data_IF_768838254310
#
_entry.id   IF_768838254310
#
_cell.length_a   1.000
_cell.length_b   1.000
_cell.length_c   1.000
_cell.angle_alpha   90.00
_cell.angle_beta   90.00
_cell.angle_gamma   90.00
#
_symmetry.space_group_name_H-M   'P 1'
#
loop_
_entity.id
_entity.type
_entity.pdbx_description
1 polymer ?
#
# COMPACT_ATOMS: atom_id res chain seq x y z
N UNK A 1 -59.36 43.30 23.23
CA UNK A 1 -58.22 42.99 22.10
C UNK A 1 -57.36 41.53 22.34
N UNK A 2 -58.51 40.72 20.92
CA UNK A 2 -57.79 39.40 21.23
C UNK A 2 -56.45 38.98 20.67
N UNK A 3 -55.73 38.52 21.32
CA UNK A 3 -54.44 37.76 20.28
C UNK A 3 -54.29 36.22 20.13
N UNK A 4 -54.43 35.97 18.89
CA UNK A 4 -54.57 34.83 18.38
C UNK A 4 -53.27 34.49 18.66
N UNK A 5 -52.35 33.41 19.15
CA UNK A 5 -51.24 32.72 19.03
C UNK A 5 -51.71 31.44 18.14
N UNK A 6 -50.94 31.58 17.19
CA UNK A 6 -50.68 29.99 16.13
C UNK A 6 -49.74 29.53 17.22
N UNK A 7 -49.57 28.10 16.99
CA UNK A 7 -48.82 27.07 17.17
C UNK A 7 -48.23 26.47 15.73
N UNK A 8 -46.86 26.73 15.55
CA UNK A 8 -46.39 26.38 14.47
C UNK A 8 -46.27 24.79 15.06
N UNK A 9 -46.58 23.76 14.68
CA UNK A 9 -45.94 22.36 14.67
C UNK A 9 -44.72 21.76 14.16
N UNK A 10 -43.70 21.65 14.60
CA UNK A 10 -42.48 21.49 14.12
C UNK A 10 -42.30 19.98 13.67
N UNK A 11 -42.51 19.60 12.46
CA UNK A 11 -42.35 18.30 11.94
C UNK A 11 -41.13 17.88 12.12
N UNK A 12 -40.45 17.17 13.14
CA UNK A 12 -39.43 15.95 13.13
C UNK A 12 -39.24 15.09 12.25
N UNK A 13 -38.30 15.36 10.88
CA UNK A 13 -38.09 14.52 9.94
C UNK A 13 -37.12 13.98 10.89
N UNK A 14 -37.41 12.63 10.98
CA UNK A 14 -36.60 11.54 11.37
C UNK A 14 -35.97 11.01 10.04
N UNK A 15 -34.51 10.90 10.11
CA UNK A 15 -33.20 10.65 8.74
C UNK A 15 -33.78 9.10 8.77
N UNK A 16 -34.66 8.49 7.88
CA UNK A 16 -34.33 7.34 7.07
C UNK A 16 -33.26 6.55 7.25
N UNK A 17 -33.14 5.42 8.40
CA UNK A 17 -32.23 4.65 8.53
C UNK A 17 -31.17 3.70 7.09
N UNK A 18 -30.46 4.27 6.52
CA UNK A 18 -29.68 3.74 5.01
C UNK A 18 -29.73 2.15 4.77
N UNK A 19 -30.31 1.73 4.13
CA UNK A 19 -30.37 0.44 4.24
C UNK A 19 -29.09 -0.39 3.97
N UNK A 20 -29.54 -1.76 4.73
CA UNK A 20 -27.87 -2.41 5.18
C UNK A 20 -27.66 -3.17 3.77
N UNK A 21 -26.74 -2.85 3.19
CA UNK A 21 -25.91 -3.67 1.93
C UNK A 21 -25.46 -4.72 2.27
N UNK A 22 -26.16 -5.79 1.59
CA UNK A 22 -26.02 -7.05 1.48
C UNK A 22 -24.55 -7.53 1.90
N UNK A 23 -24.25 -8.33 3.15
CA UNK A 23 -22.88 -8.93 3.01
C UNK A 23 -22.78 -10.11 2.54
N UNK A 24 -22.29 -9.92 1.00
CA UNK A 24 -21.22 -11.43 0.74
C UNK A 24 -19.63 -11.12 0.94
N UNK A 25 -19.88 -11.06 1.97
CA UNK A 25 -18.55 -11.17 2.64
C UNK A 25 -18.61 -12.72 2.47
N UNK A 26 -17.54 -13.12 1.75
CA UNK A 26 -16.89 -14.79 1.65
C UNK A 26 -16.62 -15.02 2.69
N UNK A 27 -16.75 -15.97 3.24
CA UNK A 27 -16.60 -17.19 4.05
C UNK A 27 -15.05 -17.37 4.33
N UNK A 28 -13.94 -16.45 5.15
CA UNK A 28 -13.10 -16.87 5.17
C UNK A 28 -12.29 -18.26 5.92
N UNK A 29 -11.82 -18.57 5.72
CA UNK A 29 -11.07 -19.51 6.74
C UNK A 29 -9.88 -19.23 7.76
N UNK A 30 -10.64 -19.68 9.43
CA UNK A 30 -10.01 -19.55 10.17
C UNK A 30 -8.47 -20.34 10.38
N UNK A 31 -7.69 -19.70 10.80
CA UNK A 31 -6.53 -20.83 11.43
C UNK A 31 -6.73 -20.95 12.50
N UNK A 32 -6.29 -21.85 13.34
CA UNK A 32 -5.96 -22.65 14.32
C UNK A 32 -5.51 -21.36 15.42
N UNK A 33 -5.00 -20.29 14.73
CA UNK A 33 -4.48 -19.55 16.14
C UNK A 33 -5.39 -18.24 16.02
N UNK A 34 -6.56 -17.98 15.26
CA UNK A 34 -7.65 -16.98 15.85
C UNK A 34 -7.34 -16.06 14.63
N UNK A 35 -6.64 -16.50 13.36
CA UNK A 35 -6.71 -15.36 12.18
C UNK A 35 -7.48 -16.31 10.97
N UNK A 36 -8.07 -14.93 10.27
CA UNK A 36 -9.10 -15.29 9.69
C UNK A 36 -8.13 -14.80 8.33
N UNK A 37 -8.65 -15.22 6.90
CA UNK A 37 -7.89 -15.06 5.49
C UNK A 37 -9.86 -15.00 4.83
N UNK A 38 -9.71 -13.35 3.92
CA UNK A 38 -10.49 -13.65 3.38
C UNK A 38 -9.87 -12.74 1.66
N UNK A 39 -10.30 -13.73 0.80
CA UNK A 39 -9.16 -13.36 -0.86
C UNK A 39 -10.18 -12.91 -1.76
N UNK A 40 -9.46 -12.56 -2.91
CA UNK A 40 -10.22 -11.68 -4.16
C UNK A 40 -11.20 -10.59 -4.05
N UNK A 41 -10.77 -9.61 -2.93
CA UNK A 41 -11.90 -8.63 -2.15
C UNK A 41 -11.14 -7.61 -3.46
N UNK A 42 -12.42 -7.17 -4.38
CA UNK A 42 -12.37 -6.15 -5.25
C UNK A 42 -12.13 -4.96 -4.87
N UNK A 43 -10.88 -4.06 -5.13
CA UNK A 43 -10.99 -3.26 -4.67
C UNK A 43 -11.54 -1.43 -5.32
N UNK A 44 -12.08 -2.09 -6.47
CA UNK A 44 -12.09 -1.17 -7.70
C UNK A 44 -14.12 -0.68 -7.19
N UNK A 45 -14.49 0.29 -8.31
CA UNK A 45 -15.78 0.30 -8.50
C UNK A 45 -16.48 -1.12 -8.58
N UNK A 46 -17.71 -1.32 -8.04
CA UNK A 46 -18.68 -2.32 -8.92
C UNK A 46 -19.24 -1.69 -10.43
N UNK A 47 -18.92 -0.73 -11.10
CA UNK A 47 -19.18 0.12 -11.53
C UNK A 47 -18.16 -0.32 -13.27
N UNK A 48 -16.64 -0.74 -12.64
CA UNK A 48 -15.58 -0.74 -13.79
C UNK A 48 -15.97 -2.02 -14.81
N UNK A 49 -15.57 -1.53 -15.59
CA UNK A 49 -15.69 -1.66 -17.14
C UNK A 49 -14.80 -2.42 -17.98
N UNK A 50 -13.66 -2.24 -17.25
CA UNK A 50 -12.43 -2.94 -17.70
C UNK A 50 -11.81 -4.33 -17.30
N UNK A 51 -12.40 -5.38 -17.85
CA UNK A 51 -11.78 -6.58 -17.52
C UNK A 51 -10.73 -6.92 -16.41
N UNK A 52 -9.23 -6.37 -17.30
CA UNK A 52 -8.04 -6.68 -16.95
C UNK A 52 -7.98 -6.06 -15.23
N UNK A 53 -8.76 -4.99 -15.46
CA UNK A 53 -8.58 -4.20 -13.79
C UNK A 53 -9.52 -4.89 -13.19
N UNK A 54 -10.92 -5.40 -12.91
CA UNK A 54 -11.44 -6.31 -12.22
C UNK A 54 -10.60 -7.72 -12.16
N UNK A 55 -9.70 -7.90 -12.99
CA UNK A 55 -9.51 -9.57 -12.37
C UNK A 55 -8.18 -9.16 -12.22
N UNK A 56 -7.39 -8.08 -11.74
CA UNK A 56 -5.75 -8.02 -11.14
C UNK A 56 -6.51 -6.84 -9.93
N UNK A 57 -7.46 -5.86 -9.99
CA UNK A 57 -7.69 -5.11 -8.83
C UNK A 57 -8.03 -5.83 -7.49
N UNK A 58 -7.74 -6.98 -7.15
CA UNK A 58 -7.86 -7.53 -6.36
C UNK A 58 -7.17 -7.70 -4.45
N UNK A 59 -7.71 -7.92 -4.14
CA UNK A 59 -6.35 -8.10 -2.55
C UNK A 59 -6.86 -9.36 -1.54
N UNK A 60 -6.47 -9.69 -1.02
CA UNK A 60 -6.54 -10.56 -0.23
C UNK A 60 -6.46 -10.05 1.61
N UNK A 61 -7.14 -10.08 2.46
CA UNK A 61 -6.81 -9.66 4.04
C UNK A 61 -6.63 -11.48 4.88
N UNK A 62 -5.71 -11.03 5.74
CA UNK A 62 -5.09 -11.66 6.55
C UNK A 62 -5.18 -11.16 7.66
N UNK A 63 -6.27 -11.42 9.23
CA UNK A 63 -6.42 -10.52 9.91
C UNK A 63 -6.50 -11.08 11.52
N UNK A 64 -5.86 -10.79 12.50
CA UNK A 64 -6.47 -11.53 13.97
C UNK A 64 -7.98 -11.27 14.32
N UNK A 65 -8.34 -12.11 14.41
CA UNK A 65 -10.13 -11.87 14.94
C UNK A 65 -9.68 -11.50 16.44
N UNK A 66 -10.95 -10.81 17.21
CA UNK A 66 -10.98 -10.44 18.36
C UNK A 66 -9.97 -9.62 19.21
N UNK A 67 -9.85 -8.83 18.47
CA UNK A 67 -8.98 -7.29 18.97
C UNK A 67 -9.90 -6.71 19.42
N UNK A 68 -10.19 -5.79 20.98
CA UNK A 68 -10.89 -5.20 20.96
C UNK A 68 -10.50 -3.61 20.99
N UNK A 69 -8.98 -3.38 20.27
CA UNK A 69 -8.59 -2.17 20.11
C UNK A 69 -8.58 -1.83 19.08
N UNK A 70 -9.09 -2.45 17.91
CA UNK A 70 -8.58 -2.32 16.56
C UNK A 70 -6.94 -3.34 16.82
N UNK A 71 -6.66 -3.12 15.32
CA UNK A 71 -5.19 -4.33 14.83
C UNK A 71 -4.75 -2.90 13.95
N UNK A 72 -3.26 -2.84 13.79
CA UNK A 72 -2.25 -2.45 12.85
C UNK A 72 -2.62 -3.35 11.21
N UNK A 73 -2.66 -2.73 10.41
CA UNK A 73 -2.72 -3.26 9.07
C UNK A 73 -1.46 -2.71 8.07
N UNK A 74 -0.75 -4.18 7.36
CA UNK A 74 0.26 -3.63 6.93
C UNK A 74 -0.03 -4.03 5.35
N UNK A 75 -0.41 -3.06 4.88
CA UNK A 75 -0.79 -3.18 2.99
C UNK A 75 0.39 -3.62 2.15
N UNK A 76 0.80 -4.86 1.82
CA UNK A 76 1.42 -5.34 1.14
C UNK A 76 1.41 -5.65 -0.10
N UNK A 77 2.45 -5.21 -1.21
CA UNK A 77 2.83 -4.88 -2.71
C UNK A 77 4.27 -6.14 -3.27
N UNK A 78 3.77 -7.04 -3.89
CA UNK A 78 4.23 -7.79 -4.18
C UNK A 78 5.34 -7.22 -5.51
N UNK A 79 7.08 -8.33 -5.54
CA UNK A 79 7.72 -7.74 -6.90
C UNK A 79 7.40 -8.40 -7.90
N UNK A 80 8.26 -8.52 -9.02
CA UNK A 80 8.06 -9.09 -10.12
C UNK A 80 8.36 -8.23 -11.32
N UNK A 81 8.71 -6.91 -11.09
CA UNK A 81 9.80 -5.58 -12.00
C UNK A 81 8.34 -5.21 -12.61
N UNK A 82 7.10 -4.88 -11.73
CA UNK A 82 6.12 -4.40 -12.45
C UNK A 82 4.99 -5.22 -14.05
N UNK A 83 5.80 -6.44 -13.97
CA UNK A 83 6.09 -6.84 -15.46
C UNK A 83 5.35 -8.32 -15.10
N UNK A 84 5.19 -9.00 -13.72
CA UNK A 84 4.94 -10.07 -13.35
C UNK A 84 4.63 -10.34 -11.80
N UNK A 85 4.25 -11.37 -11.03
CA UNK A 85 4.35 -11.42 -9.52
C UNK A 85 2.61 -11.56 -9.63
N UNK A 86 2.35 -11.99 -8.12
CA UNK A 86 0.91 -12.30 -7.50
C UNK A 86 1.23 -11.91 -6.04
N UNK A 87 -0.78 -11.30 -5.93
CA UNK A 87 -0.42 -11.87 -4.24
C UNK A 87 -0.26 -12.63 -3.73
N UNK A 88 0.63 -12.41 -2.19
CA UNK A 88 0.45 -13.71 -1.51
C UNK A 88 1.24 -13.64 0.33
N UNK A 89 0.62 -13.90 1.01
CA UNK A 89 0.96 -14.18 2.31
C UNK A 89 2.33 -14.32 2.26
N UNK A 90 3.29 -13.25 2.75
CA UNK A 90 4.33 -13.81 3.25
C UNK A 90 4.75 -14.67 4.32
N UNK A 91 5.07 -15.86 4.64
CA UNK A 91 5.33 -16.60 6.01
C UNK A 91 5.36 -16.04 7.18
N UNK A 92 6.71 -15.08 6.93
CA UNK A 92 6.96 -14.32 8.19
C UNK A 92 6.36 -13.84 8.53
N UNK A 93 5.53 -12.72 7.96
CA UNK A 93 4.03 -11.81 8.55
C UNK A 93 2.82 -12.76 9.14
N UNK A 94 3.24 -14.02 9.11
CA UNK A 94 2.07 -14.57 10.11
C UNK A 94 1.60 -14.52 11.64
N UNK A 95 0.63 -14.42 11.97
CA UNK A 95 0.16 -14.29 13.42
C UNK A 95 1.09 -13.51 13.76
N UNK A 96 1.33 -12.41 13.93
CA UNK A 96 2.35 -11.21 14.54
C UNK A 96 1.53 -10.28 14.97
N UNK A 97 0.21 -9.84 15.57
CA UNK A 97 -0.76 -9.53 16.13
C UNK A 97 -1.04 -8.08 15.43
N UNK A 98 -1.08 -8.30 13.93
CA UNK A 98 -1.58 -7.21 12.88
C UNK A 98 -1.93 -7.98 11.59
N UNK A 99 -3.03 -6.94 10.99
CA UNK A 99 -3.34 -7.66 9.78
C UNK A 99 -2.23 -7.49 8.26
N UNK A 100 -2.43 -8.38 7.65
CA UNK A 100 -1.78 -8.06 6.21
C UNK A 100 -2.46 -8.03 5.35
N UNK A 101 -2.84 -7.03 4.21
CA UNK A 101 -3.37 -7.04 3.13
C UNK A 101 -2.23 -7.42 1.97
N UNK A 102 -2.82 -8.19 1.57
CA UNK A 102 -1.80 -8.95 0.15
C UNK A 102 -2.20 -8.14 -1.15
N UNK A 103 -1.89 -7.28 -2.24
CA UNK A 103 -2.32 -6.81 -3.14
C UNK A 103 -1.73 -7.18 -4.26
N UNK A 104 -2.71 -7.42 -5.59
CA UNK A 104 -2.34 -7.26 -7.03
C UNK A 104 -3.08 -5.96 -7.70
N UNK A 105 -2.27 -5.49 -8.35
CA UNK A 105 -1.95 -4.37 -9.70
C UNK A 105 -1.72 -4.89 -10.63
N UNK A 106 -2.34 -3.94 -12.02
CA UNK A 106 -2.38 -4.15 -13.28
C UNK A 106 -0.67 -4.49 -14.03
N UNK A 107 -0.71 -5.11 -14.58
CA UNK A 107 0.77 -5.38 -14.81
C UNK A 107 1.42 -4.85 -16.22
N UNK A 108 2.81 -4.38 -16.63
CA UNK A 108 2.98 -4.24 -17.72
C UNK A 108 3.19 -5.30 -18.26
N UNK A 109 2.71 -5.68 -19.91
CA UNK A 109 2.58 -4.44 -21.14
C UNK A 109 0.76 -4.03 -21.19
N UNK A 110 -0.15 -5.18 -20.36
CA UNK A 110 -1.44 -4.90 -20.49
C UNK A 110 -2.07 -3.65 -19.87
N UNK A 111 -0.93 -2.85 -19.07
CA UNK A 111 -1.41 -1.71 -18.12
C UNK A 111 0.31 -0.96 -18.60
N UNK A 112 0.37 0.65 -18.97
CA UNK A 112 1.77 1.41 -18.61
C UNK A 112 1.50 2.45 -17.48
N UNK A 113 2.17 2.54 -17.53
CA UNK A 113 2.63 4.10 -16.23
C UNK A 113 1.64 4.86 -16.60
N UNK A 114 0.92 5.59 -15.42
CA UNK A 114 1.12 5.42 -14.02
C UNK A 114 0.31 4.06 -13.52
N UNK A 115 -0.37 3.91 -14.05
CA UNK A 115 -1.78 2.52 -13.97
C UNK A 115 -1.46 1.74 -12.79
N UNK A 116 -0.01 1.20 -12.98
CA UNK A 116 -0.32 0.44 -11.93
C UNK A 116 0.17 0.90 -10.47
N UNK A 117 0.69 2.10 -10.52
CA UNK A 117 0.85 3.07 -9.32
C UNK A 117 -0.24 3.23 -8.92
N UNK A 118 -1.28 3.82 -10.03
CA UNK A 118 -2.51 4.80 -9.49
C UNK A 118 -3.65 3.14 -8.53
N UNK A 119 -3.37 1.84 -9.49
CA UNK A 119 -4.13 0.79 -8.82
C UNK A 119 -3.46 0.38 -7.32
N UNK A 120 -2.20 0.74 -7.20
CA UNK A 120 -1.75 0.49 -5.96
C UNK A 120 -2.16 1.82 -4.42
N UNK A 121 -1.78 2.84 -4.89
CA UNK A 121 -2.41 4.06 -4.70
C UNK A 121 -4.27 3.29 -4.15
N UNK A 122 -4.83 3.25 -5.20
CA UNK A 122 -6.57 3.02 -4.54
C UNK A 122 -6.77 1.63 -3.87
N UNK A 123 -5.98 0.84 -3.66
CA UNK A 123 -5.95 -0.01 -2.54
C UNK A 123 -5.78 -0.09 -1.14
N UNK A 124 -4.82 1.11 -1.21
CA UNK A 124 -4.43 1.48 -0.11
C UNK A 124 -5.35 2.61 0.78
N UNK A 125 -6.05 3.81 -0.50
CA UNK A 125 -7.61 4.18 -0.03
C UNK A 125 -8.47 3.88 -0.05
N UNK A 126 -8.77 2.22 -0.30
CA UNK A 126 -9.78 1.42 -0.55
C UNK A 126 -9.61 0.53 0.95
N UNK A 127 -8.11 0.33 1.85
CA UNK A 127 -8.07 -0.20 2.93
C UNK A 127 -8.35 1.14 4.04
N UNK A 128 -7.98 2.13 3.81
CA UNK A 128 -8.30 3.38 4.52
C UNK A 128 -9.43 3.39 4.80
N UNK A 129 -10.10 3.23 3.72
CA UNK A 129 -11.86 2.97 3.96
C UNK A 129 -12.75 2.28 4.59
N UNK A 130 -12.59 1.10 4.19
CA UNK A 130 -12.74 -0.41 5.12
C UNK A 130 -12.21 -1.56 5.71
N UNK A 131 -11.30 -0.79 5.86
CA UNK A 131 -10.40 -1.88 7.40
C UNK A 131 -11.10 -1.65 8.63
N UNK A 132 -11.84 -1.17 8.94
CA UNK A 132 -12.75 -1.05 10.33
C UNK A 132 -13.61 -1.89 10.44
N UNK A 133 -14.41 -2.60 9.02
CA UNK A 133 -15.13 -3.48 8.66
C UNK A 133 -14.70 -4.81 8.92
N UNK A 134 -13.51 -4.97 9.28
CA UNK A 134 -12.63 -5.62 9.38
C UNK A 134 -11.96 -6.00 11.11
N UNK A 135 -12.17 -4.87 11.55
CA UNK A 135 -11.97 -4.72 13.33
C UNK A 135 -10.32 -3.98 13.37
N UNK A 136 -10.10 -3.90 12.13
CA UNK A 136 -8.58 -2.43 11.81
C UNK A 136 -8.80 -1.28 12.33
N UNK A 137 -7.91 -0.67 12.82
CA UNK A 137 -7.81 0.54 12.86
C UNK A 137 -7.53 1.96 11.58
N UNK A 138 -7.87 2.39 11.07
CA UNK A 138 -7.86 3.02 9.96
C UNK A 138 -6.43 4.33 10.20
N UNK A 139 -6.36 4.79 11.61
CA UNK A 139 -5.59 5.13 11.46
C UNK A 139 -4.01 4.70 11.68
N UNK A 140 -4.08 3.30 11.72
CA UNK A 140 -2.56 2.53 11.39
C UNK A 140 -2.33 1.80 10.77
N UNK A 141 -2.30 2.10 9.85
CA UNK A 141 -2.17 1.70 8.43
C UNK A 141 -0.53 1.59 7.96
N UNK A 142 0.22 1.04 7.78
CA UNK A 142 1.33 0.96 7.28
C UNK A 142 1.53 0.45 6.04
N UNK A 143 2.06 0.62 4.80
CA UNK A 143 2.39 0.22 3.64
C UNK A 143 3.81 -0.13 3.22
N UNK A 144 4.08 -1.29 2.70
CA UNK A 144 5.14 -2.04 2.45
C UNK A 144 5.04 -2.96 0.93
N UNK A 145 6.46 -3.52 0.49
CA UNK A 145 6.29 -4.36 -0.47
C UNK A 145 8.17 -4.59 -0.72
N UNK A 146 7.92 -5.81 -1.57
CA UNK A 146 9.41 -6.24 -2.02
C UNK A 146 9.69 -5.67 -3.68
N UNK A 147 10.78 -5.28 -3.99
CA UNK A 147 11.31 -4.68 -5.46
C UNK A 147 10.25 -3.68 -5.85
N UNK A 148 9.46 -4.20 -6.72
CA UNK A 148 8.34 -3.45 -7.38
C UNK A 148 7.60 -2.63 -6.60
N UNK A 149 6.88 -3.52 -5.59
CA UNK A 149 6.46 -3.43 -4.80
C UNK A 149 7.17 -2.21 -3.45
N UNK A 150 8.05 -2.37 -3.45
CA UNK A 150 9.03 -0.70 -2.54
C UNK A 150 8.99 0.22 -3.47
N UNK A 151 9.63 0.01 -4.55
CA UNK A 151 9.21 1.18 -5.60
C UNK A 151 7.77 1.95 -5.44
N UNK A 152 6.72 0.79 -5.61
CA UNK A 152 5.07 1.10 -5.55
C UNK A 152 4.83 1.70 -4.15
N UNK A 153 5.31 1.30 -2.59
CA UNK A 153 5.31 2.27 -1.50
C UNK A 153 5.85 3.38 -1.60
N UNK A 154 7.05 3.62 -1.91
CA UNK A 154 7.52 5.09 -2.24
C UNK A 154 7.02 5.97 -2.61
N UNK A 155 6.46 5.89 -3.96
CA UNK A 155 5.89 6.49 -4.76
C UNK A 155 4.63 6.74 -4.45
N UNK A 156 4.11 6.09 -3.73
CA UNK A 156 2.68 6.45 -2.98
C UNK A 156 2.78 7.61 -1.79
N UNK A 157 3.84 6.98 -1.06
CA UNK A 157 4.25 7.65 0.14
C UNK A 157 5.02 9.20 0.20
N UNK A 158 5.44 9.40 -1.16
CA UNK A 158 6.47 10.31 -1.00
C UNK A 158 5.84 11.13 -2.28
N UNK A 159 4.97 11.02 -3.10
CA UNK A 159 3.97 11.73 -4.07
C UNK A 159 2.41 11.86 -3.66
N UNK A 160 1.99 12.47 -3.08
CA UNK A 160 0.91 12.81 -2.32
C UNK A 160 -0.17 12.61 -3.51
N UNK A 161 0.31 13.13 -4.43
CA UNK A 161 -1.12 13.16 -5.86
C UNK A 161 -1.96 11.82 -6.09
N UNK A 162 -0.99 11.15 -5.55
CA UNK A 162 -1.63 9.83 -5.92
C UNK A 162 -2.73 8.92 -4.45
N UNK A 163 -2.37 8.94 -3.67
CA UNK A 163 -3.25 8.64 -2.94
C UNK A 163 -4.59 9.98 -2.13
N UNK A 164 -4.09 11.51 -3.02
CA UNK A 164 -5.29 12.69 -2.74
C UNK A 164 -6.45 12.59 -4.13
N UNK A 165 -5.74 11.75 -5.16
CA UNK A 165 -7.07 11.37 -6.12
C UNK A 165 -8.15 10.33 -5.74
N UNK A 166 -7.44 9.81 -4.95
CA UNK A 166 -8.52 8.82 -4.01
C UNK A 166 -9.12 9.09 -2.75
N UNK A 167 -9.21 10.58 -2.29
CA UNK A 167 -9.90 11.55 -1.06
C UNK A 167 -8.82 10.85 0.12
N UNK A 168 -7.66 10.28 -0.19
CA UNK A 168 -6.60 9.98 1.03
C UNK A 168 -5.78 10.80 1.23
N UNK A 169 -5.29 10.93 2.46
CA UNK A 169 -3.91 11.28 3.07
C UNK A 169 -2.42 10.27 3.10
N UNK A 170 -1.69 10.54 2.02
CA UNK A 170 -0.03 9.94 2.62
C UNK A 170 0.37 10.30 3.40
N UNK A 171 0.01 11.52 4.57
CA UNK A 171 0.63 12.03 5.59
C UNK A 171 0.00 11.16 6.73
N UNK A 172 -1.17 10.17 6.37
CA UNK A 172 -1.69 9.77 7.57
C UNK A 172 -1.16 7.97 7.82
N UNK A 173 -0.52 7.84 6.96
CA UNK A 173 0.35 6.32 7.40
C UNK A 173 0.94 6.29 8.25
N UNK A 174 0.83 5.16 9.08
CA UNK A 174 2.05 5.00 10.17
C UNK A 174 3.11 4.63 9.73
N UNK A 175 3.44 4.03 8.82
CA UNK A 175 5.16 4.04 8.41
C UNK A 175 5.09 3.11 6.81
N UNK A 176 5.87 3.27 6.22
CA UNK A 176 6.52 2.93 5.34
C UNK A 176 8.08 1.67 5.32
N UNK A 177 7.51 0.56 4.39
CA UNK A 177 9.21 -0.42 4.83
C UNK A 177 9.10 -0.93 2.99
N UNK A 178 9.31 0.22 2.34
CA UNK A 178 10.12 -0.81 1.44
C UNK A 178 11.50 -1.95 1.37
N UNK A 179 11.08 -2.83 0.77
CA UNK A 179 12.66 -3.77 1.35
C UNK A 179 12.99 -3.69 -0.81
N UNK A 180 14.12 -3.53 -0.64
CA UNK A 180 14.90 -3.64 -1.92
C UNK A 180 13.73 -2.73 -3.37
N UNK A 181 13.43 -1.48 -3.23
CA UNK A 181 12.73 -0.98 -4.00
C UNK A 181 13.44 -0.08 -4.55
N UNK A 182 13.39 -0.23 -6.03
CA UNK A 182 14.05 0.97 -6.93
C UNK A 182 13.35 2.57 -6.40
N UNK A 183 14.51 3.51 -6.52
CA UNK A 183 14.39 4.67 -6.02
C UNK A 183 14.80 5.97 -7.17
N UNK A 184 15.06 5.50 -7.92
CA UNK A 184 15.30 6.06 -9.60
C UNK A 184 14.05 5.75 -10.02
N UNK A 185 13.54 6.37 -11.38
CA UNK A 185 12.58 5.79 -12.21
C UNK A 185 12.81 4.41 -12.70
N UNK A 186 11.31 3.23 -12.31
CA UNK A 186 11.75 1.88 -12.30
C UNK A 186 12.27 1.59 -13.91
N UNK A 187 12.80 0.24 -13.93
CA UNK A 187 13.70 -0.04 -15.02
C UNK A 187 12.33 -0.30 -16.47
N UNK A 188 11.07 -0.86 -15.66
CA UNK A 188 10.10 -1.37 -16.74
C UNK A 188 9.35 0.10 -16.97
N UNK A 189 9.56 0.95 -16.47
CA UNK A 189 8.72 2.20 -17.14
C UNK A 189 9.91 2.83 -18.44
N UNK A 190 10.96 2.66 -17.47
CA UNK A 190 12.14 2.84 -19.11
C UNK A 190 12.18 2.12 -19.88
N UNK A 191 11.82 0.76 -20.17
CA UNK A 191 11.77 -0.17 -20.82
C UNK A 191 10.56 -0.23 -21.91
N UNK A 192 9.01 0.44 -21.01
CA UNK A 192 7.84 0.89 -21.87
C UNK A 192 8.33 2.47 -22.67
N UNK A 193 9.31 3.12 -21.93
CA UNK A 193 9.72 4.31 -23.24
C UNK A 193 10.85 4.25 -23.78
N UNK A 194 11.13 2.98 -23.96
CA UNK A 194 12.58 2.60 -24.93
C UNK A 194 13.66 3.34 -24.60
N UNK A 195 13.72 3.79 -23.78
CA UNK A 195 15.27 4.39 -23.20
C UNK A 195 15.97 3.21 -22.63
N UNK A 196 17.38 3.80 -22.47
CA UNK A 196 18.52 2.98 -22.20
C UNK A 196 18.24 1.94 -21.22
N UNK A 197 18.60 0.74 -20.71
CA UNK A 197 18.19 0.21 -19.23
C UNK A 197 19.51 0.42 -18.05
N UNK A 198 20.58 0.55 -18.85
CA UNK A 198 22.12 0.88 -18.01
C UNK A 198 21.98 2.12 -17.67
N UNK A 199 21.45 3.46 -17.70
CA UNK A 199 21.31 4.52 -17.58
C UNK A 199 20.50 4.49 -16.07
N UNK A 200 20.62 5.50 -15.32
CA UNK A 200 19.76 6.38 -14.29
C UNK A 200 19.05 6.91 -14.87
N UNK A 201 17.62 6.74 -14.74
CA UNK A 201 16.70 8.20 -15.04
C UNK A 201 15.90 8.75 -13.54
N UNK A 202 16.46 9.50 -13.07
CA UNK A 202 15.39 10.95 -12.17
C UNK A 202 14.36 11.43 -12.97
N UNK A 203 13.31 11.10 -13.00
CA UNK A 203 12.17 12.13 -13.39
C UNK A 203 10.81 12.21 -12.56
N UNK A 204 9.42 13.05 -12.53
CA UNK A 204 8.55 12.73 -11.76
C UNK A 204 8.08 11.38 -11.37
N UNK A 205 8.70 10.21 -12.47
CA UNK A 205 8.55 9.07 -11.09
C UNK A 205 9.72 7.84 -10.66
N UNK A 206 10.37 8.83 -10.50
CA UNK A 206 11.44 8.58 -9.50
C UNK A 206 11.05 9.09 -7.48
N UNK A 207 10.93 8.01 -7.25
CA UNK A 207 11.11 8.24 -5.68
C UNK A 207 12.04 9.58 -5.15
N UNK A 208 13.25 9.22 -5.78
CA UNK A 208 14.25 10.26 -5.31
C UNK A 208 14.21 11.48 -5.68
N UNK A 209 13.18 12.09 -7.03
CA UNK A 209 12.61 13.23 -7.59
C UNK A 209 11.71 13.40 -6.49
N UNK A 210 10.46 12.58 -6.08
CA UNK A 210 9.08 13.22 -5.22
C UNK A 210 9.94 12.84 -3.53
N UNK A 211 11.06 13.13 -3.39
CA UNK A 211 11.24 12.92 -2.35
C UNK A 211 11.24 14.63 -1.62
N UNK A 212 10.33 14.13 -0.01
CA UNK A 212 9.67 15.25 0.47
C UNK A 212 10.09 15.59 1.90
N UNK A 213 9.36 16.84 2.48
CA UNK A 213 9.97 17.02 4.15
C UNK A 213 8.69 15.99 4.75
N UNK A 214 8.42 16.15 5.97
CA UNK A 214 7.86 15.09 6.41
C UNK A 214 7.01 14.27 5.75
N UNK A 215 6.13 13.30 6.44
CA UNK A 215 5.27 12.19 6.08
C UNK A 215 5.55 11.31 7.11
N UNK A 216 4.68 10.29 6.46
CA UNK A 216 5.22 8.67 7.57
C UNK A 216 6.57 8.14 7.74
N UNK A 217 7.54 7.74 9.11
CA UNK A 217 8.69 7.34 8.88
C UNK A 217 8.66 6.50 7.39
N UNK A 218 9.90 6.30 7.11
CA UNK A 218 10.56 5.26 5.83
C UNK A 218 11.60 4.13 6.58
N UNK A 219 11.31 3.46 6.65
CA UNK A 219 12.39 2.01 6.51
C UNK A 219 12.87 1.70 5.80
N UNK A 220 13.72 2.09 5.00
CA UNK A 220 13.97 1.73 3.64
C UNK A 220 15.06 0.07 4.06
N UNK A 221 15.03 -0.84 3.23
CA UNK A 221 15.32 -2.08 3.46
C UNK A 221 16.07 -2.57 2.53
N UNK A 222 17.70 -3.04 2.49
CA UNK A 222 18.15 -3.69 1.39
C UNK A 222 18.75 -4.71 1.46
N UNK A 223 18.80 -5.42 0.54
CA UNK A 223 20.25 -7.12 1.19
C UNK A 223 21.21 -6.18 0.91
N UNK A 224 22.63 -7.11 1.43
CA UNK A 224 24.02 -6.84 0.97
C UNK A 224 24.51 -5.84 0.07
N UNK A 225 25.31 -5.19 0.04
CA UNK A 225 25.09 -4.14 -1.33
C UNK A 225 26.14 -4.70 -2.39
N UNK A 226 26.72 -6.06 -1.75
CA UNK A 226 27.82 -7.01 -2.72
C UNK A 226 26.68 -7.87 -2.98
N UNK A 227 25.55 -7.68 -2.93
CA UNK A 227 24.67 -9.27 -3.36
C UNK A 227 23.57 -8.91 -3.95
N UNK A 228 22.83 -7.56 -3.70
CA UNK A 228 22.12 -7.34 -4.48
C UNK A 228 21.89 -6.81 -5.98
N UNK A 229 20.95 -6.43 -6.89
CA UNK A 229 20.89 -6.12 -7.65
C UNK A 229 21.84 -4.69 -7.98
N UNK A 230 22.32 -4.75 -9.29
CA UNK A 230 23.11 -3.21 -9.50
C UNK A 230 22.72 -1.75 -8.76
N UNK A 231 23.95 -1.37 -7.95
CA UNK A 231 23.23 -0.48 -7.17
C UNK A 231 22.25 -0.12 -6.98
N UNK A 232 21.50 -1.14 -6.40
CA UNK A 232 19.58 -0.82 -5.27
C UNK A 232 20.34 -0.68 -4.14
N UNK A 233 21.64 -0.94 -3.20
CA UNK A 233 21.78 -0.25 -1.99
C UNK A 233 22.28 1.25 -2.19
N UNK A 234 22.99 1.74 -3.39
CA UNK A 234 23.69 2.82 -3.35
C UNK A 234 22.49 4.37 -3.66
N UNK A 235 21.01 3.51 -4.76
CA UNK A 235 20.04 4.44 -5.12
C UNK A 235 19.37 4.41 -3.42
N UNK A 236 19.28 3.65 -2.85
CA UNK A 236 18.55 3.44 -1.31
C UNK A 236 19.13 4.60 -0.40
N UNK A 237 20.77 4.32 -0.65
CA UNK A 237 21.00 5.50 0.36
C UNK A 237 21.06 6.81 -0.14
N UNK A 238 21.17 7.00 -1.25
CA UNK A 238 20.74 8.57 -1.86
C UNK A 238 19.54 9.07 -1.51
N UNK A 239 18.53 8.06 -1.56
CA UNK A 239 17.75 8.40 -1.61
C UNK A 239 17.27 8.97 0.59
N UNK A 240 17.95 8.10 1.15
CA UNK A 240 17.87 8.25 2.66
C UNK A 240 18.52 9.31 3.02
N UNK A 241 19.81 9.66 1.90
CA UNK A 241 20.75 11.17 2.56
C UNK A 241 19.85 12.49 2.25
N UNK A 242 18.82 12.12 0.65
CA UNK A 242 18.30 13.20 0.56
C UNK A 242 16.79 13.62 1.53
N UNK A 243 16.24 12.63 1.84
CA UNK A 243 15.02 12.41 2.65
C UNK A 243 15.65 13.22 4.23
N UNK A 244 16.80 12.83 4.92
CA UNK A 244 17.32 13.02 5.79
C UNK A 244 17.47 14.87 5.81
N UNK A 245 17.91 14.80 4.36
CA UNK A 245 18.21 16.46 4.34
C UNK A 245 16.97 17.17 4.27
N UNK A 246 16.00 16.98 3.97
CA UNK A 246 14.86 17.39 3.87
C UNK A 246 14.19 17.64 5.10
N UNK A 247 14.27 16.83 6.01
CA UNK A 247 13.97 16.81 7.38
C UNK A 247 13.16 15.48 7.84
N UNK A 248 12.69 14.71 6.81
CA UNK A 248 11.76 13.61 6.78
C UNK A 248 12.38 12.23 7.20
N UNK A 249 11.43 11.98 8.24
CA UNK A 249 11.67 10.55 9.24
C UNK A 249 12.39 9.31 8.39
N UNK A 250 13.61 8.56 8.18
CA UNK A 250 13.83 7.71 7.34
C UNK A 250 15.00 7.14 8.07
N UNK A 251 15.60 6.04 7.95
CA UNK A 251 15.98 4.98 8.41
C UNK A 251 16.60 3.86 7.06
N UNK A 252 17.88 3.62 6.93
CA UNK A 252 18.04 2.40 6.03
C UNK A 252 18.93 1.58 6.69
N UNK A 253 18.46 0.24 6.36
CA UNK A 253 18.97 -0.99 6.93
C UNK A 253 19.23 -1.85 5.68
N UNK A 254 20.86 -2.28 5.79
CA UNK A 254 21.12 -3.44 4.86
C UNK A 254 21.50 -4.65 5.78
N UNK A 255 20.57 -5.61 5.14
CA UNK A 255 20.38 -7.07 6.02
C UNK A 255 21.83 -7.57 4.97
N UNK A 256 22.48 -7.86 5.84
CA UNK A 256 24.41 -8.49 5.70
C UNK A 256 24.28 -9.91 4.91
N UNK A 257 24.86 -10.22 3.64
CA UNK A 257 24.61 -11.91 3.33
C UNK A 257 23.13 -12.04 2.82
N UNK A 258 22.55 -11.46 2.17
CA UNK A 258 21.38 -11.35 1.58
C UNK A 258 21.22 -10.50 0.33
N UNK A 259 20.74 -11.66 -0.65
CA UNK A 259 20.42 -10.50 -2.13
C UNK A 259 19.37 -10.10 -2.12
N UNK A 260 18.89 -9.87 -3.41
CA UNK A 260 18.02 -9.16 -3.76
C UNK A 260 16.33 -10.41 -3.47
N UNK A 261 16.54 -11.89 -3.79
CA UNK A 261 15.30 -12.48 -3.27
C UNK A 261 15.67 -12.68 -1.52
N UNK A 262 16.32 -13.27 -1.54
CA UNK A 262 16.80 -13.66 0.20
C UNK A 262 16.22 -13.10 1.41
N UNK A 263 16.74 -11.46 0.99
CA UNK A 263 15.92 -10.60 1.83
C UNK A 263 14.65 -10.38 1.96
N UNK A 264 14.00 -10.99 1.48
CA UNK A 264 12.20 -11.01 1.49
C UNK A 264 12.08 -11.50 3.06
N UNK A 265 12.67 -12.59 3.60
CA UNK A 265 12.29 -13.18 4.84
C UNK A 265 12.98 -12.59 5.83
N UNK A 266 14.24 -11.61 6.29
CA UNK A 266 14.77 -11.23 7.39
C UNK A 266 14.40 -9.63 7.25
N UNK A 267 14.14 -8.88 6.39
CA UNK A 267 13.14 -7.66 6.11
C UNK A 267 11.42 -7.91 6.26
N UNK A 268 11.10 -9.47 6.48
CA UNK A 268 9.64 -9.25 7.09
C UNK A 268 9.92 -9.88 8.29
N UNK A 269 10.58 -10.08 8.81
CA UNK A 269 11.08 -10.60 10.46
C UNK A 269 11.19 -9.52 11.43
N UNK A 270 12.10 -8.49 10.62
CA UNK A 270 12.40 -7.37 11.31
C UNK A 270 10.85 -6.07 11.46
N UNK A 271 10.25 -6.43 9.99
CA UNK A 271 8.72 -5.53 10.01
C UNK A 271 7.99 -6.03 11.25
N UNK A 272 7.74 -7.42 11.35
CA UNK A 272 7.18 -8.13 12.28
C UNK A 272 7.50 -7.83 13.40
#
# INVERSE_FOLDING_TARGET
LAILLTALAALSIQPEAAGKGGKNAAEGKQDDRGYREIKNIPYTSPEETDEYRKERCVLDIYYPENQENGFTTLVWFHGGGLEGGEKGLVAQLRNRGFAVVNVNYRLYPKVKCPGYIDDAALAVAWVMEHIAEYGGDPARICIGGHSAGGYLSLMIALDKQYLAKYGADADSLLKVYPVSGQTNTHYTIKKERGLPMDIPLVDGLAPLNVARKGGAPIDLITGSRDLELLARYEENAHLEVILRHLGHPVRLFEMEGFDHGSVLAPACLFIA
#
